data_IF_751518817314
#
_entry.id   IF_751518817314
#
_cell.length_a   1.000
_cell.length_b   1.000
_cell.length_c   1.000
_cell.angle_alpha   90.00
_cell.angle_beta   90.00
_cell.angle_gamma   90.00
#
_symmetry.space_group_name_H-M   'P 1'
#
loop_
_entity.id
_entity.type
_entity.pdbx_description
1 polymer ?
#
# COMPACT_ATOMS: atom_id res chain seq x y z
N UNK A 1 -18.25 -25.45 41.31
CA UNK A 1 -18.99 -24.32 41.50
C UNK A 1 -19.18 -23.78 40.23
N UNK A 2 -20.14 -23.10 39.30
CA UNK A 2 -19.69 -22.53 38.11
C UNK A 2 -18.95 -21.42 38.23
N UNK A 3 -18.44 -21.07 37.52
CA UNK A 3 -17.05 -19.83 37.56
C UNK A 3 -18.47 -18.61 37.17
N UNK A 4 -18.77 -18.00 38.03
CA UNK A 4 -19.32 -16.26 38.32
C UNK A 4 -18.64 -16.17 36.45
N UNK A 5 -19.37 -15.32 35.57
CA UNK A 5 -19.49 -14.61 34.39
C UNK A 5 -19.00 -13.13 34.65
N UNK A 6 -17.53 -12.73 34.05
CA UNK A 6 -17.79 -11.21 33.86
C UNK A 6 -18.91 -10.33 33.27
N UNK A 7 -19.05 -9.70 33.99
CA UNK A 7 -20.29 -8.71 33.50
C UNK A 7 -19.29 -7.73 32.32
N UNK A 8 -20.92 -7.61 31.58
CA UNK A 8 -20.86 -7.37 29.93
C UNK A 8 -19.81 -5.62 30.19
N UNK A 9 -20.69 -4.76 31.03
CA UNK A 9 -19.36 -3.84 31.35
C UNK A 9 -18.52 -3.67 31.73
N UNK A 10 -18.10 -4.53 32.52
CA UNK A 10 -17.24 -4.79 32.97
C UNK A 10 -15.98 -5.26 31.82
N UNK A 11 -16.20 -6.22 30.60
CA UNK A 11 -15.55 -6.81 29.29
C UNK A 11 -15.26 -5.72 28.59
N UNK A 12 -16.51 -4.46 28.84
CA UNK A 12 -16.23 -3.72 27.82
C UNK A 12 -15.19 -2.02 28.28
N UNK A 13 -15.19 -2.51 29.76
CA UNK A 13 -14.04 -1.17 29.98
C UNK A 13 -12.98 -2.06 30.04
N UNK A 14 -12.66 -3.24 30.00
CA UNK A 14 -11.45 -4.11 29.78
C UNK A 14 -10.89 -3.77 28.15
N UNK A 15 -11.80 -4.37 27.66
CA UNK A 15 -11.61 -3.96 25.95
C UNK A 15 -11.11 -2.34 25.47
N UNK A 16 -11.95 -1.43 26.25
CA UNK A 16 -11.33 0.18 25.89
C UNK A 16 -10.23 0.23 26.47
N UNK A 17 -10.13 -0.17 27.70
CA UNK A 17 -8.05 -0.08 28.24
C UNK A 17 -7.35 -0.74 27.28
N UNK A 18 -7.80 -2.23 27.19
CA UNK A 18 -6.37 -2.57 26.18
C UNK A 18 -6.20 -2.10 24.63
N UNK A 19 -7.17 -1.42 24.40
CA UNK A 19 -7.27 -1.14 23.02
C UNK A 19 -7.10 -2.13 21.78
N UNK A 20 -7.30 -3.58 21.98
CA UNK A 20 -7.11 -4.22 21.39
C UNK A 20 -6.42 -5.36 21.12
N UNK A 21 -5.42 -4.83 22.11
CA UNK A 21 -3.83 -5.41 22.19
C UNK A 21 -3.66 -6.09 24.05
N UNK A 22 -2.32 -6.69 23.38
CA UNK A 22 -2.02 -7.92 24.84
C UNK A 22 -1.33 -6.46 25.64
N UNK A 23 -1.61 -6.25 27.02
CA UNK A 23 -0.95 -5.44 27.74
C UNK A 23 0.15 -5.61 28.64
N UNK A 24 0.78 -7.02 27.97
CA UNK A 24 2.24 -7.20 28.52
C UNK A 24 3.11 -5.97 27.74
N UNK A 25 3.73 -5.29 28.41
CA UNK A 25 4.60 -4.16 27.94
C UNK A 25 5.64 -4.61 26.33
N UNK A 26 6.13 -5.79 26.66
CA UNK A 26 7.07 -6.93 25.74
C UNK A 26 5.99 -7.62 24.31
N UNK A 27 4.71 -7.73 24.59
CA UNK A 27 3.96 -8.62 23.71
C UNK A 27 3.43 -7.63 22.52
N UNK A 28 2.45 -6.45 23.00
CA UNK A 28 1.89 -5.42 21.98
C UNK A 28 0.72 -6.84 20.66
N UNK A 29 0.82 -8.03 20.64
CA UNK A 29 0.57 -8.65 19.88
C UNK A 29 -1.67 -8.43 19.73
N UNK A 30 -1.74 -8.17 18.94
CA UNK A 30 -3.15 -7.83 18.62
C UNK A 30 -3.83 -9.21 19.14
N UNK A 31 -5.01 -8.76 19.64
CA UNK A 31 -6.01 -9.91 20.16
C UNK A 31 -7.35 -10.18 19.86
N UNK A 32 -7.53 -10.37 18.20
CA UNK A 32 -7.93 -10.54 17.29
C UNK A 32 -7.47 -11.88 16.32
N UNK A 33 -8.47 -12.61 15.81
CA UNK A 33 -7.73 -13.66 14.47
C UNK A 33 -8.73 -13.36 13.54
N UNK A 34 -8.30 -12.71 12.29
CA UNK A 34 -9.52 -12.93 10.93
C UNK A 34 -8.96 -13.63 10.31
N UNK A 35 -10.61 -14.64 9.87
CA UNK A 35 -10.08 -15.81 8.69
C UNK A 35 -11.56 -15.49 7.99
N UNK A 36 -10.70 -15.03 6.19
CA UNK A 36 -11.91 -14.03 5.30
C UNK A 36 -13.13 -13.65 6.47
N UNK A 37 -14.32 -13.17 6.18
CA UNK A 37 -15.00 -12.68 6.59
C UNK A 37 -15.42 -12.72 8.56
N UNK A 38 -14.52 -13.49 9.27
CA UNK A 38 -14.68 -14.32 10.15
C UNK A 38 -13.61 -13.75 11.49
N UNK A 39 -14.17 -13.44 11.98
CA UNK A 39 -13.19 -12.23 13.14
C UNK A 39 -13.62 -13.25 14.89
N UNK A 40 -12.34 -13.64 15.35
CA UNK A 40 -12.60 -14.61 16.78
C UNK A 40 -11.71 -13.78 17.30
N UNK A 41 -12.48 -13.12 18.79
CA UNK A 41 -11.35 -12.95 20.09
C UNK A 41 -10.46 -13.96 20.74
N UNK A 42 -8.99 -13.73 20.33
CA UNK A 42 -7.85 -14.39 21.31
C UNK A 42 -7.66 -14.08 22.60
N UNK A 43 -8.65 -12.85 23.00
CA UNK A 43 -8.34 -12.79 24.30
C UNK A 43 -8.66 -13.58 25.77
N UNK A 44 -7.98 -13.43 26.51
CA UNK A 44 -7.74 -13.36 27.81
C UNK A 44 -7.97 -12.67 29.09
N UNK A 45 -9.10 -12.56 29.60
CA UNK A 45 -9.14 -11.43 30.83
C UNK A 45 -8.57 -12.52 31.84
N UNK A 46 -7.57 -12.57 32.23
CA UNK A 46 -6.57 -13.27 33.30
C UNK A 46 -6.73 -12.49 34.46
N UNK A 47 -7.07 -13.15 35.50
CA UNK A 47 -7.38 -12.68 37.17
C UNK A 47 -5.75 -11.86 37.38
N UNK A 48 -5.64 -10.90 38.04
CA UNK A 48 -4.47 -10.73 38.75
C UNK A 48 -4.57 -11.29 40.08
N UNK A 49 -5.27 -11.76 40.67
CA UNK A 49 -5.06 -12.27 42.24
C UNK A 49 -6.30 -13.43 41.95
N UNK A 50 -5.71 -14.44 42.27
CA UNK A 50 -6.79 -15.64 41.85
C UNK A 50 -7.67 -16.06 42.81
N UNK A 51 -8.86 -16.92 42.56
CA UNK A 51 -10.02 -17.32 43.79
C UNK A 51 -9.21 -18.23 44.40
N UNK A 52 -9.79 -18.22 46.21
CA UNK A 52 -9.63 -18.73 46.80
C UNK A 52 -8.06 -19.60 47.11
N UNK A 53 -7.86 -20.36 48.10
CA UNK A 53 -6.77 -20.75 48.95
C UNK A 53 -5.56 -21.34 47.17
N UNK A 54 -5.72 -21.53 46.61
CA UNK A 54 -5.20 -22.00 45.80
C UNK A 54 -4.94 -21.71 44.25
N UNK A 55 -5.37 -20.45 44.27
CA UNK A 55 -5.55 -19.60 43.22
C UNK A 55 -3.86 -18.59 42.85
N UNK A 56 -3.27 -18.21 41.71
CA UNK A 56 -2.61 -18.01 41.60
C UNK A 56 -2.76 -16.31 42.61
N UNK A 57 -1.57 -16.51 42.91
CA UNK A 57 -1.57 -14.86 44.25
C UNK A 57 -2.46 -14.40 45.33
N UNK A 58 -3.42 -15.79 45.27
CA UNK A 58 -4.56 -15.68 46.54
C UNK A 58 -3.73 -15.44 48.12
N UNK A 59 -2.45 -15.46 48.08
CA UNK A 59 -1.92 -14.82 49.33
C UNK A 59 -1.65 -13.46 49.87
N UNK A 60 -1.84 -12.49 48.72
CA UNK A 60 -1.86 -11.32 48.29
C UNK A 60 -2.56 -10.33 49.60
N UNK A 61 -2.04 -9.35 50.09
CA UNK A 61 -2.66 -8.61 51.28
C UNK A 61 -4.62 -8.38 50.65
N UNK A 62 -4.67 -7.93 49.51
CA UNK A 62 -5.67 -7.60 48.70
C UNK A 62 -6.88 -8.64 48.26
N UNK A 63 -6.81 -9.80 48.63
CA UNK A 63 -7.34 -11.27 47.86
C UNK A 63 -8.53 -11.45 48.69
N UNK A 64 -9.04 -10.51 49.55
CA UNK A 64 -10.01 -10.48 50.33
C UNK A 64 -10.86 -9.57 50.08
N UNK A 65 -10.96 -8.18 49.52
CA UNK A 65 -11.05 -6.49 49.54
C UNK A 65 -11.31 -6.63 47.95
N UNK A 66 -10.81 -7.31 47.15
CA UNK A 66 -10.82 -7.27 45.37
C UNK A 66 -11.50 -7.77 45.16
N UNK A 67 -12.46 -6.92 44.70
CA UNK A 67 -13.86 -7.17 43.31
C UNK A 67 -13.17 -8.52 42.39
N UNK A 68 -13.43 -10.08 42.66
CA UNK A 68 -12.56 -10.75 41.93
C UNK A 68 -13.06 -10.75 40.32
N UNK A 69 -14.18 -10.34 39.80
CA UNK A 69 -14.44 -10.20 38.31
C UNK A 69 -14.61 -8.66 38.17
N UNK A 70 -13.97 -7.72 39.29
CA UNK A 70 -13.94 -6.26 38.61
C UNK A 70 -12.76 -5.78 38.04
N UNK A 71 -12.86 -4.94 37.06
CA UNK A 71 -11.84 -4.38 36.21
C UNK A 71 -10.41 -4.19 36.95
N UNK A 72 -10.24 -3.37 38.08
CA UNK A 72 -9.30 -3.91 39.46
C UNK A 72 -8.48 -5.31 39.24
N UNK A 73 -9.00 -6.50 39.04
CA UNK A 73 -8.30 -7.71 39.25
C UNK A 73 -8.05 -8.38 38.28
N UNK A 74 -8.87 -7.59 36.86
CA UNK A 74 -8.61 -8.25 35.34
C UNK A 74 -7.53 -7.89 34.40
N UNK A 75 -7.12 -8.69 33.87
CA UNK A 75 -5.56 -7.87 32.65
C UNK A 75 -5.93 -8.63 31.81
N UNK A 76 -5.60 -7.92 30.23
CA UNK A 76 -6.18 -8.43 29.03
C UNK A 76 -4.88 -8.93 28.43
N UNK A 77 -5.02 -10.20 28.01
CA UNK A 77 -3.74 -10.76 27.89
C UNK A 77 -3.68 -11.79 26.37
N UNK A 78 -3.00 -12.25 25.58
CA UNK A 78 -2.95 -12.90 24.64
C UNK A 78 -2.92 -14.50 25.43
N UNK A 79 -3.01 -15.58 24.79
CA UNK A 79 -3.04 -16.81 25.47
C UNK A 79 -2.03 -16.67 25.97
N UNK A 80 -0.59 -16.59 25.40
CA UNK A 80 0.97 -17.34 25.42
C UNK A 80 1.30 -16.37 26.94
N UNK A 81 1.28 -15.07 27.14
CA UNK A 81 1.10 -14.09 27.77
C UNK A 81 0.47 -14.25 28.87
N UNK A 82 -0.98 -14.74 29.42
CA UNK A 82 -1.87 -15.48 30.45
C UNK A 82 -1.12 -16.48 30.53
N UNK A 83 -0.73 -17.65 30.29
CA UNK A 83 -0.22 -18.77 30.86
C UNK A 83 0.97 -18.16 31.57
N UNK A 84 1.76 -17.70 30.86
CA UNK A 84 3.48 -17.12 31.41
C UNK A 84 3.38 -16.93 32.84
N UNK A 85 1.88 -15.52 33.27
CA UNK A 85 1.98 -14.64 34.22
C UNK A 85 1.76 -15.91 35.35
N UNK A 86 0.64 -17.08 35.02
CA UNK A 86 -0.09 -18.05 36.07
C UNK A 86 1.32 -19.07 36.37
N UNK A 87 2.03 -19.36 35.09
CA UNK A 87 3.29 -20.23 35.43
C UNK A 87 4.60 -20.18 36.49
N UNK A 88 4.36 -19.00 35.46
CA UNK A 88 5.85 -18.26 36.38
C UNK A 88 5.10 -17.19 37.93
N UNK A 89 4.69 -17.82 38.79
CA UNK A 89 4.15 -16.52 39.75
C UNK A 89 5.02 -15.82 40.43
N UNK A 90 6.04 -16.52 40.68
CA UNK A 90 7.16 -15.87 41.48
C UNK A 90 7.77 -14.71 41.07
N UNK A 91 7.84 -14.82 39.63
CA UNK A 91 8.37 -13.58 38.49
C UNK A 91 7.76 -12.57 38.22
N UNK A 92 5.91 -12.86 38.62
CA UNK A 92 4.86 -11.97 38.34
C UNK A 92 4.66 -11.53 39.05
N UNK A 93 4.29 -10.88 40.06
CA UNK A 93 3.76 -10.20 41.66
C UNK A 93 2.32 -9.44 41.12
N UNK A 94 1.80 -9.25 41.88
CA UNK A 94 0.49 -8.13 41.73
C UNK A 94 0.49 -6.92 41.28
N UNK A 95 2.05 -6.35 41.51
CA UNK A 95 2.34 -5.03 41.59
C UNK A 95 2.81 -4.91 40.23
N UNK A 96 3.28 -5.68 40.07
CA UNK A 96 4.24 -5.46 38.37
C UNK A 96 2.92 -6.05 37.18
N UNK A 97 2.23 -6.94 37.47
CA UNK A 97 0.89 -6.50 36.99
C UNK A 97 -0.10 -5.79 36.46
N UNK A 98 -0.39 -5.09 37.94
CA UNK A 98 -1.13 -3.93 38.02
C UNK A 98 -0.64 -2.48 37.10
N UNK A 99 0.91 -2.62 37.17
CA UNK A 99 1.80 -1.65 36.44
C UNK A 99 1.51 -2.23 34.98
N UNK A 100 1.64 -3.43 34.42
CA UNK A 100 1.40 -3.46 32.87
C UNK A 100 0.09 -2.73 32.48
N UNK A 101 -0.79 -2.97 33.38
CA UNK A 101 -2.08 -2.44 33.06
C UNK A 101 -2.39 -1.30 32.94
N UNK A 102 -1.95 -0.33 34.00
CA UNK A 102 -1.76 0.92 33.89
C UNK A 102 -0.99 1.74 33.07
N UNK A 103 0.27 1.14 32.84
CA UNK A 103 0.98 1.86 31.58
C UNK A 103 0.27 1.46 30.41
N UNK A 104 -0.49 0.44 29.99
CA UNK A 104 -0.97 -0.01 28.65
C UNK A 104 -2.71 0.88 28.67
N UNK A 105 -3.05 1.27 30.01
CA UNK A 105 -4.38 1.99 29.93
C UNK A 105 -4.03 3.54 29.50
N UNK A 106 -3.20 3.78 30.13
CA UNK A 106 -2.40 5.55 29.89
C UNK A 106 -2.25 5.58 28.44
N UNK A 107 -1.45 4.57 27.85
CA UNK A 107 -1.28 4.45 26.39
C UNK A 107 -2.36 4.92 25.21
N UNK A 108 -3.18 4.12 26.10
CA UNK A 108 -4.27 3.85 25.01
C UNK A 108 -5.16 4.94 25.39
N UNK A 109 -5.35 5.83 26.80
CA UNK A 109 -5.78 7.19 27.05
C UNK A 109 -5.06 8.43 26.03
N UNK A 110 -3.72 8.47 26.37
CA UNK A 110 -2.76 9.67 25.69
C UNK A 110 -3.08 9.89 24.16
N UNK A 111 -3.38 8.70 23.17
CA UNK A 111 -3.92 8.68 21.74
C UNK A 111 -5.45 9.92 21.96
N UNK A 112 -5.64 10.07 23.13
CA UNK A 112 -6.99 10.93 23.20
C UNK A 112 -7.02 12.66 23.82
N UNK A 113 -5.49 12.19 24.68
CA UNK A 113 -5.53 13.46 24.88
C UNK A 113 -4.59 14.45 24.02
N UNK A 114 -5.36 15.69 23.56
CA UNK A 114 -4.38 16.68 22.86
C UNK A 114 -3.85 17.43 23.51
N UNK A 115 -2.92 18.16 23.78
CA UNK A 115 -2.26 19.04 24.29
C UNK A 115 -3.50 20.47 24.48
N UNK A 116 -3.45 20.91 25.58
CA UNK A 116 -4.49 22.20 25.54
C UNK A 116 -3.65 23.19 26.22
N UNK A 117 -3.48 24.76 25.85
CA UNK A 117 -2.18 25.41 25.82
C UNK A 117 -2.71 27.03 25.42
N UNK A 118 -2.10 27.75 25.58
CA UNK A 118 -1.82 29.48 25.78
C UNK A 118 -0.99 30.16 25.14
N UNK A 119 0.31 29.11 25.12
CA UNK A 119 1.49 29.30 24.77
C UNK A 119 1.28 28.58 23.24
N UNK A 120 1.43 29.54 22.41
CA UNK A 120 2.02 29.17 20.66
C UNK A 120 3.00 28.27 20.90
N UNK A 121 4.37 28.74 21.51
CA UNK A 121 5.52 27.64 21.02
C UNK A 121 5.30 26.06 21.40
N UNK A 122 4.43 26.01 22.78
CA UNK A 122 4.19 24.28 22.63
C UNK A 122 3.49 23.96 21.26
N UNK A 123 2.34 24.54 20.68
CA UNK A 123 1.44 24.06 19.65
C UNK A 123 2.70 23.66 18.75
N UNK A 124 3.42 24.80 18.08
CA UNK A 124 4.47 24.78 17.13
C UNK A 124 5.68 23.94 17.40
N UNK A 125 6.04 23.44 18.69
CA UNK A 125 7.09 22.28 18.84
C UNK A 125 6.34 21.18 18.55
N UNK A 126 5.10 20.82 19.06
CA UNK A 126 4.66 19.84 18.97
C UNK A 126 4.06 19.17 16.94
N UNK A 127 3.90 20.24 16.54
CA UNK A 127 3.40 20.26 14.66
C UNK A 127 4.58 20.32 14.24
N UNK A 128 6.27 20.76 14.70
CA UNK A 128 7.06 20.62 14.29
C UNK A 128 7.78 18.91 14.06
N UNK A 129 7.50 18.50 15.49
CA UNK A 129 8.23 17.23 15.57
C UNK A 129 7.69 16.12 14.87
N UNK A 130 6.25 16.60 14.60
CA UNK A 130 5.44 15.52 13.94
C UNK A 130 5.47 15.10 12.69
N UNK A 131 5.93 16.88 11.79
CA UNK A 131 6.61 17.19 10.74
C UNK A 131 7.59 16.62 10.00
N UNK A 132 8.62 16.21 11.13
CA UNK A 132 9.85 15.82 11.42
C UNK A 132 9.63 14.49 10.86
N UNK A 133 8.96 14.11 11.82
CA UNK A 133 8.54 12.32 12.05
C UNK A 133 8.27 12.09 10.28
N UNK A 134 7.10 12.82 10.16
CA UNK A 134 6.62 12.79 8.45
C UNK A 134 7.63 12.59 7.75
N UNK A 135 8.81 13.52 7.48
CA UNK A 135 9.78 13.96 6.66
C UNK A 135 10.66 13.39 6.57
N UNK A 136 11.33 12.24 7.91
CA UNK A 136 12.13 11.50 8.06
C UNK A 136 11.35 10.25 7.19
N UNK A 137 10.16 9.88 7.38
CA UNK A 137 9.98 8.60 6.98
C UNK A 137 9.02 8.81 5.57
N UNK A 138 8.92 9.78 4.56
CA UNK A 138 9.16 10.40 3.58
C UNK A 138 10.52 10.37 2.34
N UNK A 139 11.27 10.94 3.46
CA UNK A 139 12.68 11.06 2.68
C UNK A 139 13.10 9.31 2.40
N UNK A 140 12.39 8.44 3.50
CA UNK A 140 13.86 7.00 3.76
C UNK A 140 12.84 6.39 2.57
N UNK A 141 11.74 6.43 2.93
CA UNK A 141 10.82 5.44 1.92
C UNK A 141 9.32 5.99 0.88
N UNK A 142 9.81 7.45 1.05
CA UNK A 142 8.71 8.05 0.09
C UNK A 142 9.02 7.87 -1.11
N UNK A 143 8.28 8.51 -2.22
CA UNK A 143 8.46 8.74 -3.62
C UNK A 143 10.19 8.93 -3.89
N UNK A 144 10.94 8.52 -4.85
CA UNK A 144 12.01 8.80 -4.95
C UNK A 144 13.27 9.04 -3.89
N UNK A 145 12.94 8.27 -2.37
CA UNK A 145 13.96 7.64 -1.81
C UNK A 145 14.89 7.46 -2.48
N UNK A 146 16.35 7.28 -1.97
CA UNK A 146 17.11 6.44 -2.42
C UNK A 146 16.82 4.60 -2.29
N UNK A 147 16.12 4.17 -1.34
CA UNK A 147 15.32 2.69 -1.08
C UNK A 147 14.51 3.09 -2.53
N UNK A 148 13.31 3.59 -3.16
CA UNK A 148 12.50 3.81 -3.74
C UNK A 148 13.02 3.74 -5.21
N UNK A 149 13.99 4.10 -5.52
CA UNK A 149 14.58 4.70 -6.50
C UNK A 149 15.82 2.92 -7.20
N UNK A 150 16.81 2.86 -6.44
CA UNK A 150 18.21 2.20 -6.41
C UNK A 150 17.08 0.58 -5.69
N UNK A 151 16.03 0.26 -4.66
CA UNK A 151 16.00 -0.89 -4.89
C UNK A 151 15.51 -2.06 -5.72
N UNK A 152 15.39 -2.69 -5.51
CA UNK A 152 15.45 -4.46 -6.50
C UNK A 152 14.32 -4.83 -5.84
N UNK A 153 13.55 -4.60 -4.33
CA UNK A 153 12.48 -5.28 -3.91
C UNK A 153 11.27 -4.41 -3.80
N UNK A 154 10.29 -5.42 -3.94
CA UNK A 154 8.54 -4.59 -3.47
C UNK A 154 8.56 -4.37 -2.60
N UNK A 155 9.24 -4.36 -1.79
CA UNK A 155 8.71 -4.24 0.20
C UNK A 155 9.05 -2.59 0.19
N UNK A 156 10.52 -2.05 -0.36
CA UNK A 156 9.89 -0.60 -0.07
C UNK A 156 8.68 0.27 -0.38
N UNK A 157 7.78 -0.44 -1.10
CA UNK A 157 6.49 0.11 -1.66
C UNK A 157 5.17 -0.18 -0.55
N UNK A 158 5.69 -1.29 0.12
CA UNK A 158 4.65 -1.71 0.88
C UNK A 158 4.70 -1.14 2.53
N UNK A 159 6.40 -0.82 2.53
CA UNK A 159 6.57 -0.24 3.63
C UNK A 159 6.23 0.74 3.65
N UNK A 160 6.30 2.04 2.36
CA UNK A 160 5.77 2.80 2.66
C UNK A 160 4.33 3.41 2.62
N UNK A 161 3.59 2.42 2.25
CA UNK A 161 2.21 2.05 2.27
C UNK A 161 1.65 1.64 4.16
N UNK A 162 2.60 1.24 4.85
CA UNK A 162 2.45 0.88 5.69
C UNK A 162 3.02 2.26 6.37
N UNK A 163 3.64 2.59 6.30
CA UNK A 163 4.07 3.76 7.36
C UNK A 163 2.96 5.32 7.08
N UNK A 164 2.14 5.09 6.06
CA UNK A 164 1.57 5.95 5.78
C UNK A 164 0.57 5.64 6.83
N UNK A 165 -0.39 4.68 6.55
CA UNK A 165 -1.19 4.24 7.37
C UNK A 165 -1.14 3.94 8.83
N UNK A 166 0.23 3.70 9.47
CA UNK A 166 0.30 3.71 10.81
C UNK A 166 0.48 5.00 11.68
N UNK A 167 1.61 6.09 10.58
CA UNK A 167 2.26 6.94 10.92
C UNK A 167 1.77 8.41 10.79
N UNK A 168 1.70 8.70 9.18
CA UNK A 168 1.78 9.93 8.34
C UNK A 168 0.59 10.12 8.52
N UNK A 169 -0.44 9.39 8.40
CA UNK A 169 -2.12 10.01 8.11
C UNK A 169 -2.24 10.02 9.85
N UNK A 170 -2.47 9.17 11.24
CA UNK A 170 -2.39 9.61 12.40
C UNK A 170 -1.62 10.88 12.86
N UNK A 171 -0.45 10.94 12.00
CA UNK A 171 0.28 12.49 12.32
C UNK A 171 -0.16 13.92 11.67
N UNK A 172 -0.43 13.75 10.67
CA UNK A 172 -1.66 14.34 9.91
C UNK A 172 -2.91 15.40 10.98
N UNK A 173 -3.53 14.07 11.06
CA UNK A 173 -4.31 14.19 11.82
C UNK A 173 -3.97 15.12 13.45
N UNK A 174 -3.14 14.48 13.81
CA UNK A 174 -2.68 15.12 15.13
C UNK A 174 -2.73 16.40 15.00
N UNK A 175 -1.41 17.00 14.05
CA UNK A 175 -1.48 18.20 13.69
C UNK A 175 -3.08 18.97 13.52
N UNK A 176 -3.42 18.75 12.53
CA UNK A 176 -4.90 18.85 12.34
C UNK A 176 -5.86 19.42 13.79
N UNK A 177 -5.78 18.46 14.48
CA UNK A 177 -6.50 18.44 15.77
C UNK A 177 -5.95 19.16 16.93
N UNK A 178 -4.61 19.21 17.07
CA UNK A 178 -4.16 19.84 18.15
C UNK A 178 -4.13 21.73 17.87
N UNK A 179 -3.93 21.99 16.32
CA UNK A 179 -4.35 23.48 15.91
C UNK A 179 -5.87 23.54 16.11
N UNK A 180 -6.82 22.42 15.73
CA UNK A 180 -8.29 23.08 15.92
C UNK A 180 -8.80 22.98 17.21
N UNK A 181 -7.71 22.07 18.15
CA UNK A 181 -8.37 21.86 19.38
C UNK A 181 -8.20 23.42 20.18
N UNK A 182 -7.12 23.65 19.92
CA UNK A 182 -6.46 25.21 20.29
C UNK A 182 -6.70 26.42 19.92
N UNK A 183 -7.82 26.48 18.76
CA UNK A 183 -8.00 27.76 18.15
C UNK A 183 -8.74 28.82 18.81
N UNK A 184 -9.36 28.62 19.70
CA UNK A 184 -10.46 29.23 20.76
C UNK A 184 -9.42 30.38 21.62
N UNK A 185 -7.84 29.25 21.79
CA UNK A 185 -7.28 29.81 23.00
C UNK A 185 -6.39 31.44 22.68
N UNK A 186 -6.27 31.23 20.88
CA UNK A 186 -5.65 32.10 20.79
C UNK A 186 -6.32 33.59 20.27
N UNK A 187 -6.00 34.80 19.90
CA UNK A 187 -6.62 36.20 19.09
C UNK A 187 -7.17 35.68 17.78
N UNK A 188 -8.57 35.87 17.70
CA UNK A 188 -8.99 35.90 16.12
C UNK A 188 -8.11 37.19 15.33
N UNK A 189 -7.35 37.17 14.22
CA UNK A 189 -7.80 35.81 13.70
C UNK A 189 -5.48 35.29 14.09
N UNK A 190 -6.11 34.03 13.97
CA UNK A 190 -4.36 33.32 14.30
C UNK A 190 -3.98 33.16 13.17
N UNK A 191 -2.89 33.22 12.96
CA UNK A 191 -2.06 33.15 11.54
C UNK A 191 -1.95 31.67 11.75
N UNK A 192 -1.47 30.87 12.84
CA UNK A 192 -1.22 29.81 12.26
C UNK A 192 -2.07 28.51 12.12
N UNK A 193 -3.35 28.69 12.43
CA UNK A 193 -4.50 28.12 12.28
C UNK A 193 -4.88 28.67 10.14
N UNK A 194 -4.85 30.01 9.99
CA UNK A 194 -4.91 30.28 8.60
C UNK A 194 -3.77 29.64 7.63
N UNK A 195 -2.64 29.63 8.28
CA UNK A 195 -1.57 29.11 7.38
C UNK A 195 -2.13 27.06 7.53
N UNK A 196 -2.61 26.76 8.25
CA UNK A 196 -2.60 25.32 8.06
C UNK A 196 -4.07 24.87 7.58
N UNK A 197 -4.96 25.44 7.30
CA UNK A 197 -5.87 25.73 6.20
C UNK A 197 -5.50 24.51 4.68
N UNK A 198 -4.38 25.34 4.31
CA UNK A 198 -3.67 24.47 3.13
C UNK A 198 -3.45 23.03 3.30
N UNK A 199 -2.82 23.10 4.75
CA UNK A 199 -2.05 21.74 5.13
C UNK A 199 -3.31 20.63 5.59
N UNK A 200 -4.66 21.31 5.73
CA UNK A 200 -5.23 20.42 5.86
C UNK A 200 -6.01 19.65 4.71
N UNK A 201 -6.09 20.56 3.60
CA UNK A 201 -6.67 20.16 2.44
C UNK A 201 -5.76 19.24 1.91
N UNK A 202 -4.14 19.51 1.89
CA UNK A 202 -3.45 18.19 1.84
C UNK A 202 -3.77 17.15 2.57
N UNK A 203 -4.00 16.95 3.88
CA UNK A 203 -3.91 15.79 4.07
C UNK A 203 -5.03 15.53 3.91
N UNK A 204 -6.37 16.36 3.59
CA UNK A 204 -7.34 14.84 3.56
C UNK A 204 -7.27 14.05 2.66
N UNK A 205 -6.90 15.37 1.08
CA UNK A 205 -6.16 14.40 0.08
C UNK A 205 -5.60 13.33 0.57
N UNK A 206 -4.52 13.26 0.87
CA UNK A 206 -3.31 12.26 1.14
C UNK A 206 -3.95 11.57 1.80
N UNK A 207 -4.77 11.34 2.84
CA UNK A 207 -5.76 10.13 3.04
C UNK A 207 -6.52 9.61 1.88
N UNK A 208 -6.89 10.14 1.36
CA UNK A 208 -8.20 9.94 0.59
C UNK A 208 -6.95 8.85 -0.89
N UNK A 209 -5.66 9.32 -0.83
CA UNK A 209 -4.80 8.62 -1.76
C UNK A 209 -4.41 6.86 -1.37
N UNK A 210 -4.40 7.05 0.01
CA UNK A 210 -3.87 5.98 0.73
C UNK A 210 -5.23 4.84 1.16
N UNK A 211 -6.23 5.40 1.23
CA UNK A 211 -7.35 4.46 1.46
C UNK A 211 -8.26 4.47 0.32
N UNK A 212 -8.11 4.76 -0.85
CA UNK A 212 -9.40 4.06 -1.80
C UNK A 212 -8.64 4.19 -2.94
N UNK A 213 -8.98 3.24 -3.44
CA UNK A 213 -8.65 2.36 -4.86
C UNK A 213 -8.63 3.38 -6.35
N UNK A 214 -9.74 4.35 -6.22
CA UNK A 214 -10.34 5.37 -6.89
C UNK A 214 -9.66 6.40 -6.73
N UNK A 215 -8.65 6.69 -7.68
CA UNK A 215 -7.56 7.96 -7.08
C UNK A 215 -7.67 8.81 -8.01
N UNK A 216 -7.86 10.35 -7.31
CA UNK A 216 -8.52 11.72 -8.28
C UNK A 216 -7.22 12.11 -8.69
N UNK A 217 -6.80 12.60 -9.87
CA UNK A 217 -5.89 13.54 -10.17
C UNK A 217 -5.88 15.04 -9.77
N UNK A 218 -6.23 15.73 -8.79
CA UNK A 218 -6.05 17.01 -8.53
C UNK A 218 -5.33 16.89 -7.14
N UNK A 219 -4.57 16.13 -6.67
CA UNK A 219 -3.87 16.00 -5.90
C UNK A 219 -3.16 17.46 -4.91
N UNK A 220 -3.86 17.98 -3.94
CA UNK A 220 -2.93 19.05 -3.21
C UNK A 220 -2.08 18.52 -2.64
N UNK A 221 -1.12 18.80 -2.76
CA UNK A 221 0.86 18.62 -2.73
C UNK A 221 1.17 18.66 -1.06
N UNK A 222 1.79 18.21 -0.69
CA UNK A 222 2.44 19.27 1.09
C UNK A 222 2.63 20.47 0.55
N UNK A 223 1.71 21.50 1.46
CA UNK A 223 2.29 23.04 1.34
C UNK A 223 3.70 23.23 2.03
N UNK A 224 4.64 23.13 1.69
CA UNK A 224 5.81 23.96 2.12
C UNK A 224 5.80 25.06 3.05
N UNK A 225 5.19 26.26 2.23
CA UNK A 225 5.05 27.19 3.22
C UNK A 225 4.26 27.23 5.00
N UNK A 226 3.67 25.73 5.06
CA UNK A 226 3.58 25.77 6.29
C UNK A 226 4.49 25.01 7.41
N UNK A 227 5.40 24.28 6.42
CA UNK A 227 6.84 23.92 7.13
C UNK A 227 7.17 24.96 7.58
N UNK A 228 7.67 26.09 6.64
CA UNK A 228 8.71 26.97 6.54
C UNK A 228 7.65 28.07 7.66
N UNK A 229 6.78 28.41 7.38
CA UNK A 229 5.86 28.93 8.99
C UNK A 229 6.47 28.82 10.17
N UNK A 230 6.18 27.35 10.29
CA UNK A 230 6.60 26.60 11.65
C UNK A 230 7.41 26.80 12.38
N UNK A 231 8.57 26.14 11.07
CA UNK A 231 10.28 26.38 11.69
C UNK A 231 11.03 28.10 11.84
N UNK A 232 10.09 29.15 10.91
CA UNK A 232 10.13 30.57 11.16
C UNK A 232 9.68 30.93 12.27
N UNK A 233 8.68 30.40 12.62
CA UNK A 233 8.58 31.11 13.87
C UNK A 233 9.04 30.36 15.31
N UNK A 234 9.66 29.09 14.94
CA UNK A 234 10.73 28.45 16.13
C UNK A 234 12.09 28.91 15.76
N UNK A 235 12.50 29.99 14.94
CA UNK A 235 14.15 30.41 14.81
C UNK A 235 14.89 29.34 14.22
N UNK A 236 14.33 28.11 13.98
CA UNK A 236 14.77 26.88 12.91
C UNK A 236 15.56 27.24 11.43
N UNK A 237 16.57 27.54 11.32
CA UNK A 237 17.08 27.18 9.78
C UNK A 237 16.29 26.50 9.16
N UNK A 238 15.73 27.37 7.49
CA UNK A 238 15.27 26.64 6.68
C UNK A 238 15.73 27.41 5.24
N UNK A 239 15.79 26.15 4.11
CA UNK A 239 16.18 26.58 2.95
C UNK A 239 15.27 27.34 2.66
N UNK A 240 15.42 28.84 1.73
CA UNK A 240 14.19 29.84 1.23
C UNK A 240 13.71 28.97 -0.10
N UNK A 241 11.78 29.38 0.07
CA UNK A 241 10.92 29.10 -0.19
C UNK A 241 11.02 29.20 -1.85
N UNK A 242 11.71 28.23 -2.75
CA UNK A 242 11.61 28.52 -3.89
C UNK A 242 10.26 28.70 -4.39
N UNK A 243 9.64 30.46 -4.79
CA UNK A 243 8.67 30.86 -5.73
C UNK A 243 8.57 30.02 -6.70
N UNK A 244 7.36 29.15 -6.60
CA UNK A 244 6.53 28.28 -7.96
C UNK A 244 5.36 29.24 -8.04
N UNK A 245 5.65 29.95 -9.10
CA UNK A 245 4.34 30.69 -9.67
C UNK A 245 3.43 29.67 -9.75
N UNK A 246 2.59 30.14 -10.49
CA UNK A 246 1.56 29.00 -10.80
C UNK A 246 1.77 28.28 -12.04
N UNK A 247 2.25 27.01 -11.62
CA UNK A 247 2.84 26.27 -12.63
C UNK A 247 1.85 25.07 -12.59
N UNK A 248 0.48 25.37 -13.00
CA UNK A 248 -0.53 24.02 -13.65
C UNK A 248 0.46 23.07 -14.35
N UNK A 249 0.62 22.04 -13.35
CA UNK A 249 1.13 20.15 -14.29
C UNK A 249 2.49 20.29 -13.62
N UNK A 250 2.16 19.95 -12.42
CA UNK A 250 3.09 18.62 -11.58
C UNK A 250 4.48 18.20 -12.56
N UNK A 251 5.23 19.39 -12.49
CA UNK A 251 6.73 19.80 -12.91
C UNK A 251 7.53 19.33 -11.67
N UNK A 252 8.37 18.30 -11.36
CA UNK A 252 9.26 18.38 -10.91
C UNK A 252 10.98 18.23 -11.26
N UNK A 253 11.17 19.26 -12.40
CA UNK A 253 12.13 19.30 -12.82
C UNK A 253 13.76 18.48 -12.64
N UNK A 254 13.85 18.80 -11.18
CA UNK A 254 15.19 18.25 -10.67
C UNK A 254 14.65 16.82 -10.48
N UNK A 255 13.73 16.28 -9.85
CA UNK A 255 13.43 14.91 -9.74
C UNK A 255 13.63 14.32 -11.33
N UNK A 256 12.46 14.74 -12.42
CA UNK A 256 12.64 14.12 -13.53
C UNK A 256 13.71 14.21 -14.37
N UNK A 257 14.18 15.20 -13.85
CA UNK A 257 15.92 15.43 -14.81
C UNK A 257 16.91 13.90 -14.05
N UNK A 258 17.01 13.95 -12.51
CA UNK A 258 17.91 13.34 -11.70
C UNK A 258 17.33 11.61 -12.57
N UNK A 259 16.12 11.06 -12.81
CA UNK A 259 15.35 10.50 -12.97
C UNK A 259 15.65 9.43 -14.64
N UNK A 260 15.41 10.81 -15.17
CA UNK A 260 16.06 9.91 -16.68
C UNK A 260 17.25 10.43 -16.90
N UNK A 261 18.23 11.10 -16.09
CA UNK A 261 19.65 10.75 -16.63
C UNK A 261 19.99 9.47 -16.20
N UNK A 262 19.46 8.91 -14.66
CA UNK A 262 19.74 7.81 -14.08
C UNK A 262 19.52 6.60 -15.00
N UNK A 263 18.17 6.66 -15.49
CA UNK A 263 18.07 4.79 -16.57
C UNK A 263 17.99 5.41 -17.76
N UNK A 264 17.68 6.61 -18.26
CA UNK A 264 17.34 6.66 -19.84
C UNK A 264 18.01 6.97 -20.35
N UNK A 265 19.51 7.85 -19.88
CA UNK A 265 20.61 8.29 -20.87
C UNK A 265 22.16 6.99 -20.66
N UNK A 266 21.71 6.05 -19.96
CA UNK A 266 22.54 5.01 -20.09
C UNK A 266 22.08 3.54 -20.70
N UNK A 267 21.14 3.95 -21.15
CA UNK A 267 20.37 3.04 -22.07
C UNK A 267 20.79 2.74 -23.05
N UNK A 268 21.39 1.40 -23.52
CA UNK A 268 21.53 0.68 -24.85
C UNK A 268 20.91 0.82 -26.26
N UNK A 269 19.75 1.01 -26.06
CA UNK A 269 18.80 1.34 -26.90
C UNK A 269 18.61 2.65 -27.57
N UNK A 270 19.11 3.62 -26.64
CA UNK A 270 19.13 5.20 -26.41
C UNK A 270 20.46 5.72 -27.32
N UNK A 271 19.88 6.68 -28.45
CA UNK A 271 21.62 6.35 -29.19
C UNK A 271 22.21 8.25 -28.88
N UNK A 272 20.91 9.05 -28.60
CA UNK A 272 20.91 10.08 -28.10
C UNK A 272 19.51 10.50 -27.65
N UNK A 273 19.50 11.57 -26.31
CA UNK A 273 18.72 11.80 -25.80
C UNK A 273 18.61 13.46 -25.51
N UNK A 274 17.94 14.41 -26.20
CA UNK A 274 18.01 15.51 -25.63
C UNK A 274 16.47 16.35 -25.37
N UNK A 275 17.02 17.34 -24.20
CA UNK A 275 15.57 18.36 -24.01
C UNK A 275 15.50 18.87 -24.29
N UNK A 276 13.97 18.99 -24.62
CA UNK A 276 13.10 19.97 -25.54
C UNK A 276 12.74 21.19 -24.57
N UNK A 277 12.48 21.00 -23.57
CA UNK A 277 11.21 21.76 -22.67
C UNK A 277 11.96 20.65 -21.28
N UNK A 278 11.08 21.21 -20.52
CA UNK A 278 10.95 20.92 -18.36
C UNK A 278 10.49 19.38 -18.78
N UNK A 279 9.62 18.78 -19.42
CA UNK A 279 8.75 17.41 -18.84
C UNK A 279 9.24 16.82 -20.94
N UNK A 280 9.49 17.33 -22.22
CA UNK A 280 9.43 16.87 -22.92
C UNK A 280 10.74 16.37 -23.81
N UNK A 281 11.17 15.06 -24.04
CA UNK A 281 12.47 14.90 -24.47
C UNK A 281 12.36 14.84 -26.05
N UNK A 282 13.28 14.61 -27.05
CA UNK A 282 13.59 13.81 -28.18
C UNK A 282 14.27 12.65 -27.68
N UNK A 283 13.99 11.67 -28.11
CA UNK A 283 14.75 10.65 -27.90
C UNK A 283 15.13 9.70 -29.46
N UNK A 284 16.51 9.73 -29.66
CA UNK A 284 17.12 8.95 -30.62
C UNK A 284 17.40 7.43 -30.43
N UNK A 285 16.52 6.91 -31.29
CA UNK A 285 16.83 5.13 -30.74
C UNK A 285 18.12 4.59 -31.90
N UNK A 286 18.82 3.41 -31.45
CA UNK A 286 20.20 2.92 -32.00
C UNK A 286 19.31 2.14 -33.50
N UNK A 287 17.76 2.62 -33.56
CA UNK A 287 17.39 2.05 -34.45
C UNK A 287 16.94 3.25 -35.67
N UNK A 288 17.24 4.62 -35.73
CA UNK A 288 17.17 5.91 -36.11
C UNK A 288 15.77 6.23 -35.96
N UNK A 289 15.10 5.37 -35.10
CA UNK A 289 13.54 5.81 -35.15
C UNK A 289 13.58 7.22 -33.91
N UNK A 290 12.84 8.87 -34.48
CA UNK A 290 12.69 9.45 -33.74
C UNK A 290 11.55 9.48 -32.69
N UNK A 291 11.36 9.46 -31.16
CA UNK A 291 10.57 9.59 -30.35
C UNK A 291 10.09 11.04 -29.40
N UNK A 292 9.00 11.75 -30.06
CA UNK A 292 8.83 13.16 -28.62
C UNK A 292 8.15 12.61 -27.48
N UNK A 293 8.81 12.39 -26.41
CA UNK A 293 8.38 11.87 -25.07
C UNK A 293 8.35 12.72 -24.30
N UNK A 294 6.67 13.12 -23.75
CA UNK A 294 6.51 13.63 -22.55
C UNK A 294 6.93 12.54 -21.26
N UNK A 295 7.52 12.98 -19.97
CA UNK A 295 7.59 12.71 -18.97
C UNK A 295 6.91 13.32 -17.99
N UNK A 296 6.05 12.28 -17.09
CA UNK A 296 4.66 13.31 -16.01
C UNK A 296 5.52 12.67 -14.49
N UNK A 297 5.06 13.12 -13.62
CA UNK A 297 5.27 12.88 -12.26
C UNK A 297 4.23 12.29 -11.80
N UNK A 298 3.37 12.56 -12.51
CA UNK A 298 1.58 12.31 -11.56
C UNK A 298 1.35 10.54 -10.49
N UNK A 299 1.15 10.95 -9.90
CA UNK A 299 0.72 9.28 -9.01
C UNK A 299 -0.05 8.48 -9.58
N UNK A 300 -0.82 9.00 -10.45
CA UNK A 300 -2.54 7.97 -11.37
C UNK A 300 -2.58 8.97 -12.46
N UNK A 301 -2.14 8.31 -13.94
CA UNK A 301 -2.34 8.79 -15.02
C UNK A 301 -3.49 8.30 -15.60
N UNK A 302 -4.95 9.28 -15.77
CA UNK A 302 -5.80 8.83 -16.42
C UNK A 302 -6.39 9.57 -18.01
N UNK A 303 -7.17 9.35 -18.58
CA UNK A 303 -7.82 9.90 -19.95
C UNK A 303 -7.40 11.36 -19.93
N UNK A 304 -7.86 12.09 -18.79
CA UNK A 304 -7.85 13.26 -18.06
C UNK A 304 -6.36 14.32 -18.30
N UNK A 305 -5.19 13.51 -17.75
CA UNK A 305 -3.94 14.15 -18.08
C UNK A 305 -3.40 13.80 -19.35
N UNK A 306 -4.01 12.72 -19.99
CA UNK A 306 -4.27 12.23 -21.43
C UNK A 306 -4.60 14.10 -22.16
N UNK A 307 -5.90 14.30 -22.30
CA UNK A 307 -6.44 15.01 -22.68
C UNK A 307 -5.65 16.63 -22.17
N UNK A 308 -5.89 16.88 -21.05
CA UNK A 308 -4.36 18.19 -20.60
C UNK A 308 -2.81 17.95 -21.63
N UNK A 309 -1.87 16.72 -21.57
CA UNK A 309 -1.28 17.00 -22.21
C UNK A 309 -1.05 17.33 -23.86
N UNK A 310 -2.70 16.57 -24.68
CA UNK A 310 -2.55 16.59 -25.85
C UNK A 310 -2.60 17.86 -26.05
N UNK A 311 -3.47 18.99 -25.11
CA UNK A 311 -3.97 20.02 -26.10
C UNK A 311 -2.67 21.33 -25.86
N UNK A 312 -1.87 20.84 -24.69
CA UNK A 312 -0.67 21.80 -24.70
C UNK A 312 0.39 21.21 -25.80
N UNK A 313 0.42 19.61 -26.55
CA UNK A 313 1.30 19.52 -27.52
C UNK A 313 0.59 18.04 -28.16
N UNK A 314 0.06 17.90 -29.39
CA UNK A 314 -0.69 16.62 -30.07
C UNK A 314 0.34 15.75 -30.42
N UNK A 315 1.44 16.79 -30.49
CA UNK A 315 2.24 15.36 -31.39
C UNK A 315 3.75 14.99 -30.58
N UNK A 316 2.94 14.13 -29.46
CA UNK A 316 3.86 13.58 -28.45
C UNK A 316 3.54 11.65 -28.72
N UNK A 317 4.79 11.23 -28.56
CA UNK A 317 4.68 9.53 -29.77
C UNK A 317 4.70 8.58 -27.87
N UNK A 318 5.36 9.31 -27.30
CA UNK A 318 5.27 8.71 -25.77
C UNK A 318 4.93 9.44 -24.47
N UNK A 319 4.39 8.44 -23.97
CA UNK A 319 4.79 9.42 -22.02
C UNK A 319 5.17 8.59 -21.20
N UNK A 320 5.78 8.86 -20.20
CA UNK A 320 6.44 8.35 -19.17
C UNK A 320 5.97 8.66 -18.09
N UNK A 321 5.39 7.56 -17.11
CA UNK A 321 5.17 7.97 -15.90
C UNK A 321 6.02 7.70 -15.23
N UNK A 322 7.24 8.64 -14.27
CA UNK A 322 8.31 8.93 -14.09
C UNK A 322 8.08 8.47 -12.48
N UNK A 323 6.92 8.67 -11.80
CA UNK A 323 6.92 8.57 -10.49
C UNK A 323 7.00 7.02 -10.44
N UNK A 324 8.07 6.06 -9.12
CA UNK A 324 8.43 5.23 -8.94
C UNK A 324 6.88 4.06 -8.18
N UNK A 325 6.45 4.72 -7.72
CA UNK A 325 5.26 4.39 -6.55
C UNK A 325 3.88 4.78 -7.91
N UNK A 326 3.82 5.58 -9.09
CA UNK A 326 2.46 5.36 -9.43
C UNK A 326 2.18 4.68 -10.35
N UNK A 327 0.80 4.94 -11.20
CA UNK A 327 0.26 3.67 -12.32
C UNK A 327 -0.49 4.47 -12.96
N UNK A 328 -0.90 4.01 -13.88
CA UNK A 328 -2.42 4.60 -15.21
C UNK A 328 -3.63 3.87 -14.68
N UNK A 329 -4.69 4.65 -15.42
CA UNK A 329 -5.52 3.42 -15.27
C UNK A 329 -5.71 2.96 -16.95
N UNK A 330 -6.41 1.91 -16.79
CA UNK A 330 -6.47 0.58 -18.23
C UNK A 330 -6.83 1.76 -19.31
N UNK A 331 -7.76 2.08 -18.75
CA UNK A 331 -8.92 3.08 -19.68
C UNK A 331 -7.64 4.21 -20.58
N UNK A 332 -7.04 4.97 -19.82
CA UNK A 332 -6.18 5.68 -20.41
C UNK A 332 -5.28 4.90 -21.34
N UNK A 333 -4.42 3.86 -20.97
CA UNK A 333 -3.45 2.81 -21.97
C UNK A 333 -4.32 2.84 -22.71
N UNK A 334 -5.52 2.00 -23.28
CA UNK A 334 -6.38 1.33 -24.09
C UNK A 334 -6.65 3.00 -25.42
N UNK A 335 -6.92 4.32 -24.61
CA UNK A 335 -6.85 5.32 -25.38
C UNK A 335 -5.96 5.84 -25.93
N UNK A 336 -4.92 6.04 -25.44
CA UNK A 336 -3.42 5.85 -25.71
C UNK A 336 -3.28 5.25 -27.25
N UNK A 337 -2.94 3.91 -26.98
CA UNK A 337 -2.99 2.72 -27.88
C UNK A 337 -3.77 3.17 -28.90
N UNK A 338 -5.27 3.75 -29.38
CA UNK A 338 -5.97 3.82 -30.23
C UNK A 338 -5.33 4.76 -30.35
N UNK A 339 -5.12 6.42 -29.71
CA UNK A 339 -4.22 7.27 -30.31
C UNK A 339 -2.51 7.11 -30.94
N UNK A 340 -2.19 6.30 -31.27
CA UNK A 340 -0.72 5.81 -31.28
C UNK A 340 0.05 6.37 -30.21
N UNK A 341 -0.07 6.42 -28.99
CA UNK A 341 0.79 7.29 -28.34
C UNK A 341 1.24 6.37 -27.58
N UNK A 342 2.02 5.80 -27.36
CA UNK A 342 3.03 4.90 -26.01
C UNK A 342 3.13 4.96 -24.24
N UNK A 343 1.69 4.64 -23.85
CA UNK A 343 2.14 5.16 -22.35
C UNK A 343 2.76 4.11 -21.61
N UNK A 344 3.86 4.67 -21.11
CA UNK A 344 4.59 3.57 -20.07
C UNK A 344 4.97 4.00 -18.49
N UNK A 345 4.97 2.81 -17.99
CA UNK A 345 5.78 3.17 -16.74
C UNK A 345 7.44 3.16 -17.23
N UNK A 346 7.99 3.77 -16.54
CA UNK A 346 9.70 3.87 -16.87
C UNK A 346 10.32 2.36 -17.53
N UNK A 347 10.03 1.10 -16.40
CA UNK A 347 10.78 0.17 -17.34
C UNK A 347 9.76 -0.63 -17.86
N UNK A 348 8.53 -0.54 -18.15
CA UNK A 348 7.76 -0.66 -19.27
C UNK A 348 8.73 -0.09 -21.08
N UNK A 349 8.64 1.50 -20.44
CA UNK A 349 9.36 2.35 -21.57
C UNK A 349 10.60 1.70 -22.02
N UNK A 350 11.33 1.34 -21.30
CA UNK A 350 13.07 1.15 -21.48
C UNK A 350 13.04 -0.52 -22.12
N UNK A 351 11.82 -1.57 -22.08
CA UNK A 351 11.60 -2.35 -23.03
C UNK A 351 11.10 -1.96 -24.10
N UNK A 352 9.95 -2.14 -23.97
CA UNK A 352 9.08 -1.68 -24.94
C UNK A 352 9.69 -0.48 -26.40
N UNK A 353 10.58 -0.23 -25.75
CA UNK A 353 11.14 0.93 -27.12
C UNK A 353 12.20 -0.29 -27.97
N UNK A 354 12.73 -0.95 -27.71
CA UNK A 354 12.87 -1.86 -28.40
C UNK A 354 12.41 -3.20 -29.89
N UNK A 355 10.79 -2.90 -29.46
CA UNK A 355 9.91 -3.08 -30.50
C UNK A 355 9.13 -1.81 -30.83
N UNK A 356 8.64 -2.37 -32.38
CA UNK A 356 7.41 -1.64 -32.92
C UNK A 356 5.69 -2.21 -33.42
N UNK A 357 5.30 -1.58 -33.45
CA UNK A 357 3.71 -1.36 -33.56
C UNK A 357 2.91 -2.47 -32.37
N UNK A 358 2.27 -3.22 -32.36
CA UNK A 358 1.12 -3.68 -31.15
C UNK A 358 2.49 -3.93 -30.00
N UNK A 359 3.57 -4.51 -30.30
CA UNK A 359 4.34 -4.86 -28.84
C UNK A 359 4.68 -3.65 -28.31
N UNK A 360 5.52 -2.73 -28.96
CA UNK A 360 5.92 -1.28 -28.41
C UNK A 360 4.65 -0.68 -27.72
N UNK A 361 2.83 -0.49 -28.36
CA UNK A 361 2.53 0.17 -27.86
C UNK A 361 1.64 -0.90 -26.38
N UNK A 362 1.99 -1.90 -26.75
CA UNK A 362 1.06 -3.05 -25.41
C UNK A 362 2.14 -3.83 -24.89
N UNK A 363 3.78 -3.52 -24.43
CA UNK A 363 4.39 -4.07 -24.30
C UNK A 363 4.22 -4.84 -22.46
N UNK A 364 4.16 -6.09 -22.63
CA UNK A 364 4.29 -6.58 -21.21
C UNK A 364 5.88 -6.60 -20.71
N UNK A 365 5.88 -6.67 -19.79
CA UNK A 365 7.38 -7.31 -18.65
C UNK A 365 7.65 -8.66 -18.45
N UNK A 366 8.56 -9.24 -18.73
CA UNK A 366 8.76 -10.24 -18.36
C UNK A 366 8.20 -10.72 -17.08
N UNK A 367 8.54 -10.22 -15.73
CA UNK A 367 8.35 -10.50 -14.69
C UNK A 367 6.85 -10.66 -14.40
N UNK A 368 5.97 -9.86 -15.04
CA UNK A 368 4.85 -9.84 -15.37
C UNK A 368 3.89 -10.73 -15.60
N UNK A 369 4.58 -11.47 -17.16
CA UNK A 369 4.29 -12.68 -17.59
C UNK A 369 4.75 -13.82 -17.10
N UNK A 370 6.06 -13.90 -15.99
CA UNK A 370 6.23 -15.11 -15.48
C UNK A 370 5.03 -14.75 -14.12
N UNK A 371 5.10 -13.95 -13.36
CA UNK A 371 3.53 -13.85 -12.47
C UNK A 371 2.18 -14.18 -13.12
N UNK A 372 1.75 -13.65 -14.01
CA UNK A 372 0.87 -14.55 -14.67
C UNK A 372 0.33 -16.18 -14.95
N UNK A 373 1.47 -16.57 -15.26
CA UNK A 373 1.55 -17.94 -15.10
C UNK A 373 2.02 -18.87 -13.86
N UNK A 374 2.95 -17.93 -13.19
CA UNK A 374 2.85 -18.79 -11.94
C UNK A 374 1.86 -19.10 -10.81
N UNK A 375 1.02 -17.88 -10.90
CA UNK A 375 -0.21 -17.49 -10.16
C UNK A 375 -1.33 -18.66 -10.33
N UNK A 376 -1.49 -18.80 -12.12
CA UNK A 376 -2.69 -19.78 -12.64
C UNK A 376 -2.00 -21.18 -12.18
N UNK A 377 -1.13 -21.20 -12.65
CA UNK A 377 -0.29 -23.05 -12.26
C UNK A 377 -0.30 -22.92 -10.81
N UNK A 378 0.39 -21.99 -10.35
CA UNK A 378 -0.48 -22.24 -8.58
C UNK A 378 -1.95 -22.97 -8.08
N UNK A 379 -2.82 -22.40 -8.84
CA UNK A 379 -4.19 -22.09 -8.40
C UNK A 379 -4.39 -23.86 -9.41
N UNK A 380 -4.14 -24.23 -9.82
CA UNK A 380 -4.11 -25.59 -10.46
C UNK A 380 -3.31 -26.88 -9.74
N UNK A 381 -2.07 -26.38 -9.11
CA UNK A 381 -1.66 -27.29 -8.20
C UNK A 381 -2.99 -28.10 -7.18
N UNK A 382 -3.59 -28.31 -7.04
CA UNK A 382 -4.63 -29.58 -6.63
C UNK A 382 -4.30 -30.49 -6.71
N UNK A 383 -4.77 -31.35 -5.57
CA UNK A 383 -4.33 -32.48 -5.83
C UNK A 383 -5.44 -33.57 -6.54
N UNK A 384 -6.68 -32.97 -6.72
CA UNK A 384 -7.78 -33.60 -7.50
C UNK A 384 -7.61 -32.93 -8.98
N UNK A 385 -7.11 -31.90 -8.90
CA UNK A 385 -6.42 -31.66 -10.33
C UNK A 385 -5.16 -32.70 -11.65
N UNK A 386 -4.08 -32.19 -9.90
CA UNK A 386 -2.60 -33.62 -10.40
C UNK A 386 -2.99 -34.88 -10.88
N UNK A 387 -4.77 -35.73 -10.81
CA UNK A 387 -4.80 -36.63 -10.74
C UNK A 387 -4.98 -37.18 -12.67
N UNK A 388 -5.32 -35.85 -13.17
CA UNK A 388 -6.33 -35.55 -14.46
C UNK A 388 -5.15 -35.89 -15.40
N UNK A 389 -3.58 -36.19 -15.52
CA UNK A 389 -2.90 -36.37 -16.65
C UNK A 389 -3.00 -35.40 -17.37
N UNK A 390 -3.76 -34.38 -17.10
CA UNK A 390 -3.92 -33.26 -18.70
C UNK A 390 -3.03 -32.23 -18.58
N UNK A 391 -2.14 -31.76 -19.67
CA UNK A 391 -1.46 -31.10 -20.03
C UNK A 391 -2.23 -29.46 -20.28
N UNK A 392 -1.75 -28.31 -19.42
CA UNK A 392 -2.51 -27.09 -20.00
C UNK A 392 -1.37 -25.81 -20.47
N UNK A 393 -1.70 -25.49 -21.51
CA UNK A 393 -0.77 -24.55 -22.17
C UNK A 393 -1.97 -23.11 -22.26
N UNK A 394 -1.16 -21.92 -21.32
CA UNK A 394 -1.63 -20.72 -22.26
C UNK A 394 -0.90 -20.08 -22.84
N UNK A 395 -1.66 -19.35 -23.70
CA UNK A 395 -1.08 -18.75 -24.98
C UNK A 395 -2.11 -17.48 -25.14
N UNK A 396 -1.71 -16.41 -26.48
CA UNK A 396 -2.93 -15.54 -26.48
C UNK A 396 -2.34 -14.08 -25.74
N UNK A 397 -3.17 -12.63 -26.00
CA UNK A 397 -3.04 -11.98 -25.71
C UNK A 397 -2.55 -11.79 -24.40
N UNK A 398 -3.07 -12.40 -23.23
CA UNK A 398 -2.48 -12.78 -21.72
C UNK A 398 -1.09 -12.78 -21.96
N UNK A 399 -0.48 -13.60 -22.14
CA UNK A 399 0.73 -13.60 -22.20
C UNK A 399 1.94 -12.40 -23.03
N UNK A 400 1.22 -12.06 -23.90
CA UNK A 400 2.04 -10.80 -24.80
C UNK A 400 1.36 -9.10 -24.31
N UNK A 401 0.77 -9.23 -24.19
CA UNK A 401 0.11 -7.69 -23.92
C UNK A 401 -0.18 -7.22 -22.44
N UNK A 402 0.01 -5.80 -22.06
CA UNK A 402 0.01 -5.73 -20.75
C UNK A 402 -1.93 -5.50 -20.42
N UNK A 403 -2.39 -5.05 -21.52
CA UNK A 403 -3.98 -5.10 -21.77
C UNK A 403 -4.21 -6.38 -22.92
N UNK A 404 -4.83 -7.24 -21.98
CA UNK A 404 -5.51 -8.01 -23.01
C UNK A 404 -7.00 -8.16 -22.94
N UNK A 405 -7.48 -8.67 -23.85
CA UNK A 405 -9.00 -8.63 -24.25
C UNK A 405 -9.49 -10.26 -23.47
N UNK A 406 -8.97 -10.67 -23.72
CA UNK A 406 -9.25 -12.53 -23.79
C UNK A 406 -8.10 -13.12 -23.03
N UNK A 407 -8.11 -14.30 -22.76
CA UNK A 407 -7.46 -15.60 -22.55
C UNK A 407 -7.72 -16.87 -22.87
N UNK A 408 -6.88 -17.03 -23.59
CA UNK A 408 -6.78 -18.82 -24.35
C UNK A 408 -5.44 -19.68 -23.62
N UNK A 409 -6.88 -20.96 -23.73
CA UNK A 409 -6.27 -21.91 -23.09
C UNK A 409 -6.32 -22.91 -23.75
N UNK A 410 -5.14 -23.88 -24.00
CA UNK A 410 -5.18 -25.32 -24.52
C UNK A 410 -5.27 -26.00 -23.80
N UNK A 411 -5.86 -27.21 -23.58
CA UNK A 411 -6.19 -27.90 -22.84
C UNK A 411 -6.45 -29.63 -23.70
N UNK A 412 -4.72 -30.59 -23.19
CA UNK A 412 -4.30 -31.34 -23.53
C UNK A 412 -4.75 -32.82 -22.86
N UNK A 413 -5.95 -33.62 -23.43
CA UNK A 413 -5.88 -35.24 -22.87
C UNK A 413 -5.59 -36.04 -23.44
N UNK A 414 -4.32 -36.74 -22.88
CA UNK A 414 -4.01 -37.77 -23.86
C UNK A 414 -4.40 -39.19 -23.89
N UNK A 415 -6.18 -39.31 -23.08
CA UNK A 415 -6.48 -40.26 -22.71
C UNK A 415 -7.66 -40.47 -23.89
N UNK A 416 -8.44 -39.08 -24.29
CA UNK A 416 -9.98 -38.93 -24.59
C UNK A 416 -10.73 -39.19 -23.52
N UNK A 417 -10.69 -39.72 -22.32
CA UNK A 417 -11.63 -40.30 -21.75
C UNK A 417 -11.60 -39.65 -20.56
N UNK A 418 -10.83 -38.38 -20.22
CA UNK A 418 -10.89 -37.90 -19.21
C UNK A 418 -11.76 -36.28 -19.04
N UNK A 419 -13.19 -36.44 -19.72
CA UNK A 419 -13.83 -35.53 -19.14
C UNK A 419 -14.26 -34.90 -18.47
N UNK A 420 -14.03 -35.79 -16.96
CA UNK A 420 -14.44 -35.21 -15.31
C UNK A 420 -13.57 -34.55 -15.23
N UNK A 421 -11.82 -34.38 -15.49
CA UNK A 421 -10.85 -34.04 -15.63
C UNK A 421 -10.47 -32.62 -16.46
N UNK A 422 -10.91 -32.44 -17.40
CA UNK A 422 -10.97 -31.23 -18.02
C UNK A 422 -11.91 -30.72 -17.50
N UNK A 423 -13.24 -31.08 -16.87
CA UNK A 423 -14.35 -29.99 -16.48
C UNK A 423 -13.99 -29.36 -15.17
N UNK A 424 -13.26 -29.83 -14.37
CA UNK A 424 -12.55 -29.93 -13.09
C UNK A 424 -11.93 -28.64 -13.46
N UNK A 425 -10.46 -28.53 -14.56
CA UNK A 425 -9.48 -28.00 -14.53
C UNK A 425 -10.18 -26.41 -15.29
N UNK A 426 -11.51 -26.51 -16.10
CA UNK A 426 -12.48 -25.72 -16.24
C UNK A 426 -13.09 -24.70 -15.18
N UNK A 427 -13.56 -25.46 -14.24
CA UNK A 427 -13.98 -24.64 -13.47
C UNK A 427 -13.12 -24.43 -12.34
N UNK A 428 -11.95 -24.67 -11.75
CA UNK A 428 -10.99 -23.93 -11.07
C UNK A 428 -10.39 -23.03 -11.79
N UNK A 429 -10.19 -22.72 -13.59
CA UNK A 429 -9.72 -21.70 -13.77
C UNK A 429 -10.88 -20.71 -14.13
N UNK A 430 -12.12 -20.81 -14.23
CA UNK A 430 -13.38 -20.09 -14.61
C UNK A 430 -13.22 -19.32 -13.07
N UNK A 431 -13.57 -19.80 -11.62
CA UNK A 431 -13.38 -19.44 -10.27
C UNK A 431 -11.97 -18.71 -9.91
N UNK A 432 -10.84 -18.99 -10.27
CA UNK A 432 -9.83 -18.00 -10.67
C UNK A 432 -10.33 -16.39 -11.38
N UNK A 433 -10.37 -16.55 -12.00
CA UNK A 433 -10.81 -15.59 -12.92
C UNK A 433 -12.11 -14.91 -12.57
N UNK A 434 -13.15 -15.49 -11.58
CA UNK A 434 -14.79 -15.40 -10.98
C UNK A 434 -14.35 -13.33 -11.11
N UNK A 435 -15.46 -12.92 -11.37
CA UNK A 435 -15.45 -11.58 -11.41
C UNK A 435 -14.75 -10.56 -11.72
N UNK A 436 -14.20 -10.90 -13.03
CA UNK A 436 -13.36 -10.27 -14.22
C UNK A 436 -14.20 -10.68 -15.21
N UNK A 437 -14.92 -9.34 -15.97
CA UNK A 437 -15.75 -9.33 -17.43
C UNK A 437 -14.21 -9.68 -18.13
N UNK A 438 -13.35 -10.61 -18.03
CA UNK A 438 -12.60 -11.12 -19.15
C UNK A 438 -13.06 -12.50 -19.71
N UNK A 439 -13.63 -12.94 -20.87
CA UNK A 439 -13.69 -13.66 -21.78
C UNK A 439 -12.32 -14.69 -21.82
N UNK A 440 -12.78 -16.05 -21.52
CA UNK A 440 -12.00 -17.73 -21.54
C UNK A 440 -12.47 -18.09 -22.81
N UNK A 441 -11.17 -18.41 -23.25
CA UNK A 441 -11.29 -19.35 -24.30
C UNK A 441 -10.76 -20.68 -24.26
N UNK A 442 -11.59 -22.14 -24.30
CA UNK A 442 -10.77 -23.87 -24.25
C UNK A 442 -10.66 -24.08 -25.66
N UNK A 443 -9.81 -24.70 -25.67
CA UNK A 443 -9.61 -25.59 -26.86
C UNK A 443 -8.55 -26.74 -26.32
N UNK A 444 -9.80 -27.63 -26.27
CA UNK A 444 -9.49 -29.39 -26.62
C UNK A 444 -8.52 -29.95 -27.44
N UNK A 445 -7.88 -30.55 -27.21
CA UNK A 445 -6.86 -31.68 -28.12
C UNK A 445 -6.33 -32.80 -27.65
N UNK A 446 -6.07 -33.35 -28.44
CA UNK A 446 -5.21 -34.78 -28.03
C UNK A 446 -3.68 -34.20 -28.47
N UNK A 447 -2.58 -34.66 -28.27
CA UNK A 447 -1.03 -34.41 -27.95
C UNK A 447 -0.72 -34.43 -29.25
N UNK A 448 -1.33 -35.24 -30.54
CA UNK A 448 -1.34 -35.29 -31.77
C UNK A 448 -1.38 -34.05 -32.30
N UNK A 449 -2.69 -33.46 -31.96
CA UNK A 449 -3.16 -32.19 -32.55
C UNK A 449 -2.46 -30.93 -32.27
N UNK A 450 -2.24 -31.18 -30.66
CA UNK A 450 -1.00 -30.08 -30.76
C UNK A 450 -0.35 -29.74 -31.45
N UNK A 451 0.72 -30.69 -31.67
CA UNK A 451 1.99 -31.07 -32.17
C UNK A 451 1.85 -30.22 -33.80
N UNK A 452 0.67 -30.53 -34.42
CA UNK A 452 0.18 -29.77 -36.08
C UNK A 452 -0.05 -28.50 -35.58
N UNK A 453 -0.74 -27.90 -34.63
CA UNK A 453 -1.20 -26.79 -34.45
C UNK A 453 -0.53 -25.82 -34.54
N UNK A 454 -0.43 -24.85 -35.53
CA UNK A 454 -0.10 -23.60 -36.14
C UNK A 454 -0.43 -22.49 -35.51
N UNK A 455 0.14 -21.65 -34.83
CA UNK A 455 -0.12 -20.64 -33.91
C UNK A 455 -0.01 -18.97 -34.69
N UNK A 456 0.01 -18.19 -35.03
CA UNK A 456 -0.25 -16.64 -35.60
C UNK A 456 0.84 -16.49 -35.01
N UNK A 457 0.55 -16.24 -33.22
CA UNK A 457 2.28 -16.07 -32.62
C UNK A 457 2.14 -17.43 -31.31
N UNK A 458 2.93 -17.52 -32.14
CA UNK A 458 3.42 -19.16 -30.71
C UNK A 458 3.93 -18.72 -29.47
N UNK A 459 2.94 -18.16 -28.21
CA UNK A 459 3.99 -18.31 -27.09
C UNK A 459 3.29 -19.46 -26.03
N UNK A 460 3.06 -19.99 -26.91
CA UNK A 460 2.54 -21.30 -25.82
C UNK A 460 3.59 -21.31 -24.17
N UNK A 461 3.14 -21.88 -22.99
CA UNK A 461 3.76 -21.99 -21.76
C UNK A 461 3.00 -23.19 -21.48
N UNK A 462 3.34 -24.34 -21.47
CA UNK A 462 2.95 -25.53 -20.34
C UNK A 462 3.09 -24.30 -19.09
N UNK A 463 1.95 -24.78 -17.85
CA UNK A 463 1.23 -24.52 -16.49
C UNK A 463 0.93 -25.26 -15.59
N UNK A 464 0.28 -26.82 -16.66
CA UNK A 464 0.29 -27.51 -15.65
C UNK A 464 0.70 -29.17 -16.66
#
# INVERSE_FOLDING_TARGET
MARESISTNTKRKLWSQCGGFCQNPSCHKYLFSDIGDESVSIANAAHIIGAGNTGHRSEHALADSIQKNGTSNLIMLCLDCHKMIDELEDKYSVEKICEWKEQHSSKIQALFKTLVTTDENEILREVNDLLEENRSIFEEYGPFSEQATKGNSGDVKKVWKKRCLDTILPNNQKIIDLIEGNKRNFKYPWELYRQMLRYKIHADSFKENCLFEEKVNDYKLFPREFDHFVKNKLGIQTQDLEVRGEEEIEYRKYTISKYINEYLANHSFIKEMNALNRAIFKVILSDERELKVFVTNTYYFTEYTLEKIQSVDPNIDAIICSNPYSNYSISAKKECINSNIGLFMLREFMGAIRYQGEKYFNYLLKDEKASRISRLSSALKKSEILKCNCKVYLFGSYLRHKIFNDIDIILVDPDKNAMSGIELIKNEINKYFQGSEIKIYFTICSENELSKMELIYDNREQIL
#
